data_IF_600262676101
#
_entry.id   IF_600262676101
#
_cell.length_a   1.000
_cell.length_b   1.000
_cell.length_c   1.000
_cell.angle_alpha   90.00
_cell.angle_beta   90.00
_cell.angle_gamma   90.00
#
_symmetry.space_group_name_H-M   'P 1'
#
loop_
_entity.id
_entity.type
_entity.pdbx_description
1 polymer ?
#
# COMPACT_ATOMS: atom_id res chain seq x y z
N UNK A 1 16.59 4.49 -2.40
CA UNK A 1 17.33 3.47 -1.79
C UNK A 1 16.68 2.37 -1.13
N UNK A 2 16.73 0.66 -1.27
CA UNK A 2 15.99 -0.12 -0.85
C UNK A 2 16.27 0.16 0.75
N UNK A 3 15.27 -0.21 1.39
CA UNK A 3 15.39 0.02 3.15
C UNK A 3 14.74 -1.18 3.56
N UNK A 4 14.15 -1.81 3.23
CA UNK A 4 13.80 -3.28 4.03
C UNK A 4 13.29 -4.11 2.17
N UNK A 5 13.39 -5.55 2.79
CA UNK A 5 12.76 -6.62 2.14
C UNK A 5 11.84 -7.46 2.73
N UNK A 6 10.48 -8.25 2.65
CA UNK A 6 9.54 -8.79 3.52
C UNK A 6 9.04 -9.99 2.55
N UNK A 7 8.81 -11.06 3.22
CA UNK A 7 8.15 -12.13 2.03
C UNK A 7 7.27 -12.41 3.39
N UNK A 8 5.59 -12.23 2.80
CA UNK A 8 4.32 -12.67 3.53
C UNK A 8 3.59 -13.15 2.66
N UNK A 9 2.82 -14.19 2.87
CA UNK A 9 1.71 -14.39 2.89
C UNK A 9 0.36 -13.30 3.30
N UNK A 10 -0.23 -13.38 1.95
CA UNK A 10 -1.51 -12.37 2.06
C UNK A 10 -2.31 -13.35 1.54
N UNK A 11 -4.06 -13.12 2.78
CA UNK A 11 -5.45 -13.26 1.89
C UNK A 11 -6.06 -12.04 2.13
N UNK A 12 -7.88 -12.44 1.50
CA UNK A 12 -9.07 -11.26 1.34
C UNK A 12 -8.07 -10.47 0.41
N UNK A 13 -7.10 -10.71 -0.12
CA UNK A 13 -6.70 -9.67 -1.56
C UNK A 13 -6.33 -8.09 -0.98
N UNK A 14 -5.42 -8.14 0.36
CA UNK A 14 -5.14 -6.91 0.83
C UNK A 14 -3.91 -7.31 1.62
N UNK A 15 -3.40 -5.82 2.03
CA UNK A 15 -2.26 -5.68 2.81
C UNK A 15 -2.33 -4.34 2.97
N UNK A 16 -1.71 -4.33 4.56
CA UNK A 16 -1.87 -3.02 5.15
C UNK A 16 -0.84 -2.52 5.81
N UNK A 17 -0.42 -0.87 5.11
CA UNK A 17 0.85 0.22 5.59
C UNK A 17 0.45 0.74 6.59
N UNK A 18 1.18 1.05 7.72
CA UNK A 18 0.12 2.18 8.46
C UNK A 18 1.79 2.73 9.39
N UNK A 19 1.64 3.82 10.19
CA UNK A 19 2.21 4.58 11.24
C UNK A 19 2.33 3.69 12.57
N UNK A 20 3.50 3.76 12.77
CA UNK A 20 3.46 2.67 14.34
C UNK A 20 2.81 2.77 15.18
N UNK A 21 2.56 4.59 15.67
CA UNK A 21 1.60 4.89 16.36
C UNK A 21 0.09 4.86 15.93
N UNK A 22 0.14 4.04 15.25
CA UNK A 22 -1.51 4.06 14.64
C UNK A 22 -1.99 3.15 15.73
N UNK A 23 -3.12 3.19 16.50
CA UNK A 23 -3.69 2.29 17.04
C UNK A 23 -4.79 0.82 16.78
N UNK A 24 -5.19 2.14 15.55
CA UNK A 24 -6.11 0.89 14.29
C UNK A 24 -5.89 1.17 13.39
N UNK A 25 -5.71 0.15 12.82
CA UNK A 25 -5.32 -0.47 11.29
C UNK A 25 -6.23 -0.93 10.36
N UNK A 26 -7.25 -1.79 10.72
CA UNK A 26 -8.82 -1.62 10.28
C UNK A 26 -9.35 -0.63 9.30
N UNK A 27 -9.12 -0.85 7.97
CA UNK A 27 -9.94 -0.12 7.18
C UNK A 27 -11.15 -0.42 6.84
N UNK A 28 -12.39 0.14 6.90
CA UNK A 28 -13.96 -0.21 6.53
C UNK A 28 -13.82 -0.03 5.05
N UNK A 29 -14.16 -1.47 4.25
CA UNK A 29 -13.99 -1.28 2.52
C UNK A 29 -15.11 -1.27 2.01
N UNK A 30 -15.36 0.12 1.11
CA UNK A 30 -16.58 0.23 0.71
C UNK A 30 -16.80 -0.78 -0.60
N UNK A 31 -17.76 -0.86 -1.52
CA UNK A 31 -17.89 -1.19 -2.90
C UNK A 31 -16.59 0.08 -3.59
N UNK A 32 -16.50 1.29 -3.18
CA UNK A 32 -16.07 2.25 -3.97
C UNK A 32 -14.10 2.09 -3.27
N UNK A 33 -14.10 1.67 -2.16
CA UNK A 33 -12.63 1.52 -1.70
C UNK A 33 -11.86 0.21 -2.49
N UNK A 34 -12.91 -0.78 -3.01
CA UNK A 34 -13.08 -2.32 -3.33
C UNK A 34 -12.69 -1.68 -5.08
N UNK A 35 -13.87 -0.74 -5.40
CA UNK A 35 -13.22 -0.47 -7.03
C UNK A 35 -11.81 0.00 -7.50
N UNK A 36 -11.63 0.94 -6.60
CA UNK A 36 -10.44 1.54 -6.78
C UNK A 36 -9.27 1.19 -6.60
N UNK A 37 -9.33 0.25 -5.71
CA UNK A 37 -7.98 -0.72 -5.07
C UNK A 37 -7.85 -0.15 -3.78
N UNK A 38 -8.06 0.63 -3.12
CA UNK A 38 -7.19 1.04 -1.80
C UNK A 38 -8.50 1.56 -0.64
N UNK A 39 -8.39 1.32 0.47
CA UNK A 39 -8.66 2.42 1.76
C UNK A 39 -8.02 2.86 2.43
N UNK A 40 -7.75 4.36 2.68
CA UNK A 40 -6.83 5.08 3.79
C UNK A 40 -7.04 6.07 4.74
N UNK A 41 -6.40 6.16 5.66
CA UNK A 41 -6.59 7.82 6.35
C UNK A 41 -5.49 8.33 6.22
N UNK A 42 -4.83 8.90 6.91
CA UNK A 42 -3.49 9.96 6.48
C UNK A 42 -2.45 8.81 7.24
N UNK A 43 -2.46 7.99 8.35
CA UNK A 43 -1.67 7.27 8.72
C UNK A 43 -1.60 5.99 8.34
N UNK A 44 -2.64 5.83 7.87
CA UNK A 44 -2.67 3.98 7.04
C UNK A 44 -2.79 3.62 6.06
N UNK A 45 -3.03 2.74 5.21
CA UNK A 45 -3.32 2.48 3.54
C UNK A 45 -3.93 1.15 3.55
N UNK A 46 -5.16 0.34 3.51
CA UNK A 46 -4.84 -0.95 2.87
C UNK A 46 -4.97 -0.65 1.59
N UNK A 47 -4.12 -1.77 0.54
CA UNK A 47 -4.21 -1.81 -0.74
C UNK A 47 -4.37 -3.52 -0.83
N UNK A 48 -5.50 -3.53 -2.37
CA UNK A 48 -5.89 -4.75 -2.80
C UNK A 48 -4.68 -5.22 -3.56
N UNK A 49 -4.39 -6.27 -3.13
CA UNK A 49 -3.83 -7.24 -4.34
C UNK A 49 -4.23 -7.63 -5.45
N UNK A 50 -3.14 -8.07 -6.76
CA UNK A 50 -4.03 -8.17 -7.48
C UNK A 50 -4.40 -9.90 -7.74
N UNK A 51 -3.89 -10.32 -7.03
CA UNK A 51 -4.68 -11.92 -6.22
C UNK A 51 -5.63 -12.20 -5.52
N UNK A 52 -6.70 -13.04 -4.83
CA UNK A 52 -7.36 -13.25 -3.61
C UNK A 52 -6.25 -13.84 -2.49
N UNK A 53 -5.34 -14.95 -2.73
CA UNK A 53 -4.86 -15.12 -1.96
C UNK A 53 -3.20 -15.06 -2.33
N UNK A 54 -2.18 -15.20 -1.82
CA UNK A 54 -1.12 -15.88 -2.41
C UNK A 54 0.39 -15.02 -1.65
N UNK A 55 1.63 -15.30 -2.11
CA UNK A 55 2.82 -14.88 -1.48
C UNK A 55 3.44 -13.62 -2.45
N UNK A 56 4.08 -12.92 -1.55
CA UNK A 56 4.35 -11.64 -2.02
C UNK A 56 5.94 -11.22 -1.57
N UNK A 57 7.08 -10.87 -2.40
CA UNK A 57 8.09 -10.69 -1.91
C UNK A 57 8.19 -8.35 -1.92
N UNK A 58 7.87 -8.44 -0.97
CA UNK A 58 7.74 -7.02 -0.50
C UNK A 58 8.88 -6.37 -0.55
N UNK A 59 9.34 -5.19 -1.41
CA UNK A 59 10.26 -4.32 -1.03
C UNK A 59 9.98 -3.22 -0.99
N UNK A 60 10.36 -2.44 -0.08
CA UNK A 60 10.50 -0.92 0.44
C UNK A 60 11.79 -0.24 0.13
N UNK A 61 11.06 1.00 -0.56
CA UNK A 61 12.57 1.69 -0.93
C UNK A 61 11.70 3.22 -0.60
N UNK A 62 12.66 3.96 -0.33
CA UNK A 62 12.77 5.06 0.03
C UNK A 62 13.78 6.15 -1.48
N UNK A 63 12.59 6.33 -2.12
CA UNK A 63 12.91 6.56 -3.46
C UNK A 63 11.38 7.63 -4.01
N UNK A 64 11.64 8.20 -5.10
CA UNK A 64 10.85 8.68 -5.99
C UNK A 64 10.41 7.46 -7.01
N UNK A 65 9.15 7.47 -6.93
CA UNK A 65 8.58 5.85 -8.23
C UNK A 65 9.02 6.01 -9.70
N UNK A 66 9.54 5.34 -10.41
CA UNK A 66 9.85 5.48 -11.89
C UNK A 66 9.49 4.03 -12.24
N UNK A 67 8.43 4.06 -13.05
CA UNK A 67 7.77 3.06 -13.81
C UNK A 67 9.07 1.86 -14.54
N UNK A 68 8.72 0.82 -14.80
CA UNK A 68 9.64 -0.02 -15.26
C UNK A 68 8.83 -0.87 -16.52
N UNK A 69 7.52 -0.46 -16.29
CA UNK A 69 6.56 -0.63 -17.60
C UNK A 69 6.42 -2.62 -16.98
N UNK A 70 6.96 -3.35 -16.07
CA UNK A 70 6.26 -4.53 -15.94
C UNK A 70 5.14 -4.30 -14.83
N UNK A 71 4.87 -3.39 -14.20
CA UNK A 71 3.93 -3.48 -13.50
C UNK A 71 2.16 -3.32 -13.74
N UNK A 72 1.62 -4.18 -13.46
CA UNK A 72 0.44 -4.69 -13.84
C UNK A 72 -0.73 -3.44 -13.00
N UNK A 73 -0.68 -2.91 -11.50
CA UNK A 73 -1.07 -1.94 -10.84
C UNK A 73 -0.11 -1.37 -9.91
N UNK A 74 -0.41 0.16 -10.28
CA UNK A 74 0.17 0.96 -9.68
C UNK A 74 -0.77 1.93 -9.04
N UNK A 75 -0.57 2.33 -7.68
CA UNK A 75 -1.75 3.25 -7.11
C UNK A 75 -0.56 3.98 -5.91
N UNK A 76 -0.58 5.62 -6.05
CA UNK A 76 0.23 6.12 -5.18
C UNK A 76 -0.95 7.09 -4.08
N UNK A 77 -0.62 6.81 -3.09
CA UNK A 77 -1.79 7.21 -1.98
C UNK A 77 -0.83 8.45 -0.86
N UNK A 78 -1.40 9.69 -0.53
CA UNK A 78 -0.75 10.36 0.38
C UNK A 78 -0.58 9.32 1.93
N UNK A 79 0.46 9.56 2.50
CA UNK A 79 0.64 8.99 3.61
C UNK A 79 1.61 9.80 4.74
N UNK A 80 1.11 9.39 5.56
CA UNK A 80 2.01 10.39 7.31
C UNK A 80 2.39 9.77 8.15
N UNK A 81 3.79 10.06 8.29
CA UNK A 81 4.21 9.11 9.55
C UNK A 81 4.94 9.81 10.72
N UNK A 82 4.46 9.64 12.03
CA UNK A 82 4.63 10.37 13.15
C UNK A 82 5.97 10.05 13.74
N UNK A 83 6.39 8.73 13.55
CA UNK A 83 6.95 7.68 14.12
C UNK A 83 8.17 7.95 13.31
N UNK A 84 9.14 7.42 13.75
CA UNK A 84 10.17 6.70 12.97
C UNK A 84 10.49 4.97 12.13
N UNK A 85 9.27 4.56 12.63
CA UNK A 85 8.89 3.42 11.41
C UNK A 85 7.77 3.40 11.31
N UNK A 86 6.96 2.49 10.66
CA UNK A 86 6.16 2.11 9.71
C UNK A 86 6.17 0.68 9.86
N UNK A 87 5.24 0.47 9.29
CA UNK A 87 4.64 -1.27 9.89
C UNK A 87 3.97 -1.77 8.71
N UNK A 88 3.84 -3.00 8.29
CA UNK A 88 3.85 -3.63 7.04
C UNK A 88 2.71 -5.18 7.99
N UNK A 89 1.44 -5.29 7.40
CA UNK A 89 0.58 -5.90 8.34
C UNK A 89 0.00 -7.02 6.92
N UNK A 90 -0.04 -8.46 6.95
CA UNK A 90 -0.85 -9.05 5.88
C UNK A 90 -2.09 -10.29 7.07
N UNK A 91 -3.32 -10.21 6.49
CA UNK A 91 -3.79 -10.89 7.59
C UNK A 91 -3.45 -12.23 7.83
N UNK A 92 -2.55 -12.41 7.60
CA UNK A 92 -2.28 -13.87 7.50
C UNK A 92 -0.89 -14.07 8.58
N UNK A 93 -0.48 -12.79 9.06
CA UNK A 93 1.26 -12.53 9.44
C UNK A 93 0.25 -12.23 11.08
N UNK A 94 1.28 -12.94 11.82
CA UNK A 94 0.71 -12.79 13.63
C UNK A 94 1.18 -11.61 14.05
N UNK A 95 2.22 -10.92 13.61
CA UNK A 95 2.91 -9.67 14.23
C UNK A 95 2.82 -8.39 12.77
N UNK A 96 2.54 -7.43 13.03
CA UNK A 96 3.02 -6.17 11.61
C UNK A 96 4.46 -6.36 11.34
N UNK A 97 5.27 -6.04 10.67
CA UNK A 97 6.33 -6.54 9.73
C UNK A 97 7.37 -4.85 10.05
N UNK A 98 7.73 -4.58 11.12
CA UNK A 98 8.22 -3.38 11.23
C UNK A 98 9.19 -2.77 10.16
N UNK A 99 9.49 -1.70 10.09
CA UNK A 99 10.60 -0.96 9.27
C UNK A 99 11.01 0.21 9.37
N UNK A 100 12.13 0.80 9.26
CA UNK A 100 12.43 2.05 9.59
C UNK A 100 12.00 3.12 8.21
N UNK A 101 11.66 4.34 8.79
CA UNK A 101 11.29 5.60 8.04
C UNK A 101 11.65 6.91 9.15
N UNK A 102 11.70 7.73 8.32
CA UNK A 102 11.75 9.35 8.90
C UNK A 102 10.29 9.75 8.69
N UNK A 103 10.42 10.48 10.38
CA UNK A 103 8.76 11.03 10.22
C UNK A 103 8.81 11.88 9.30
N UNK A 104 7.57 12.46 9.04
CA UNK A 104 7.27 13.47 7.98
C UNK A 104 6.07 12.84 6.59
N UNK A 105 6.08 14.10 5.88
CA UNK A 105 4.96 13.51 4.78
C UNK A 105 5.42 12.62 3.33
N UNK A 106 4.62 11.60 2.76
CA UNK A 106 5.12 10.71 2.17
C UNK A 106 3.70 10.57 1.20
N UNK A 107 4.55 10.77 -0.05
CA UNK A 107 3.69 9.68 -1.48
C UNK A 107 3.93 8.53 -1.17
N UNK A 108 3.13 7.61 -1.02
CA UNK A 108 3.24 6.50 -0.61
C UNK A 108 2.63 5.69 -1.88
N UNK A 109 3.51 5.04 -2.88
CA UNK A 109 3.66 4.42 -4.18
C UNK A 109 3.48 2.74 -3.84
N UNK A 110 2.26 1.96 -4.06
CA UNK A 110 2.54 0.54 -4.11
C UNK A 110 2.67 0.38 -6.01
N UNK A 111 3.39 -0.29 -6.26
CA UNK A 111 3.90 -1.20 -7.42
C UNK A 111 3.67 -2.71 -7.20
N UNK A 112 2.80 -2.90 -8.30
CA UNK A 112 2.69 -4.80 -8.32
C UNK A 112 2.85 -5.22 -9.30
N UNK A 113 3.70 -6.80 -9.69
CA UNK A 113 4.13 -7.49 -10.48
C UNK A 113 3.46 -8.49 -10.13
N UNK A 114 3.21 -9.51 -11.16
CA UNK A 114 3.19 -10.76 -10.68
C UNK A 114 3.87 -11.31 -11.78
N UNK A 115 4.93 -12.40 -10.60
CA UNK A 115 6.41 -12.59 -10.91
C UNK A 115 6.12 -14.31 -10.63
N UNK A 116 6.92 -15.60 -11.48
CA UNK A 116 6.68 -16.73 -11.16
C UNK A 116 5.27 -17.18 -11.55
N UNK A 117 5.48 -18.57 -11.30
CA UNK A 117 4.14 -19.66 -11.54
C UNK A 117 3.18 -19.27 -10.27
N UNK A 118 1.61 -18.94 -10.47
CA UNK A 118 0.65 -18.79 -9.39
C UNK A 118 0.63 -17.84 -8.61
N UNK A 119 -0.25 -17.15 -8.33
CA UNK A 119 -0.71 -16.68 -7.57
C UNK A 119 0.85 -15.50 -6.52
N UNK A 120 1.86 -15.53 -7.30
CA UNK A 120 2.95 -14.55 -6.83
C UNK A 120 2.96 -13.15 -7.11
N UNK A 121 3.80 -12.35 -6.33
CA UNK A 121 3.67 -10.98 -6.50
C UNK A 121 5.00 -10.89 -5.96
N UNK A 122 5.69 -9.82 -6.74
CA UNK A 122 6.88 -8.78 -6.48
C UNK A 122 6.05 -7.56 -6.03
N UNK A 123 5.87 -7.30 -4.80
CA UNK A 123 5.38 -5.71 -4.53
C UNK A 123 6.51 -4.82 -4.30
N UNK A 124 6.52 -3.61 -4.52
CA UNK A 124 7.56 -2.43 -4.61
C UNK A 124 6.66 -1.22 -3.81
N UNK A 125 7.37 -1.01 -2.79
CA UNK A 125 6.52 0.19 -1.89
C UNK A 125 7.56 1.28 -2.28
N UNK A 126 7.42 2.73 -2.49
CA UNK A 126 8.20 3.55 -2.64
C UNK A 126 7.26 4.51 -1.53
N UNK A 127 8.67 5.02 -0.46
CA UNK A 127 7.88 6.14 0.28
C UNK A 127 8.69 7.35 -0.28
N UNK A 128 8.53 8.62 -1.21
CA UNK A 128 9.35 9.73 -1.62
C UNK A 128 8.68 10.61 -0.41
N UNK A 129 9.32 10.95 0.06
CA UNK A 129 9.15 12.23 1.44
C UNK A 129 9.13 13.55 0.66
N UNK A 130 8.51 13.89 0.90
CA UNK A 130 7.37 15.41 -0.02
C UNK A 130 7.65 16.34 1.17
N UNK A 131 7.65 17.82 0.72
CA UNK A 131 7.78 19.24 1.70
C UNK A 131 6.46 19.34 1.69
N UNK A 132 4.99 19.39 1.13
CA UNK A 132 4.03 19.57 1.80
C UNK A 132 3.28 18.03 1.10
N UNK A 133 2.46 17.87 2.25
CA UNK A 133 0.89 16.80 2.35
C UNK A 133 0.63 16.56 0.95
N UNK A 134 0.85 15.27 0.18
CA UNK A 134 -0.15 15.33 -1.09
C UNK A 134 -1.46 15.27 -0.63
N UNK A 135 -2.36 15.37 -1.37
CA UNK A 135 -4.17 15.96 -1.03
C UNK A 135 -4.73 14.97 -1.87
N UNK A 136 -4.15 13.85 -2.98
CA UNK A 136 -5.23 13.28 -3.51
C UNK A 136 -4.27 11.84 -3.94
N UNK A 137 -5.28 10.87 -4.09
CA UNK A 137 -4.70 9.73 -4.59
C UNK A 137 -4.55 9.05 -5.81
N UNK A 138 -3.87 8.86 -6.81
CA UNK A 138 -3.82 8.68 -8.13
C UNK A 138 -3.50 7.16 -8.32
N UNK A 139 -4.23 6.28 -9.68
CA UNK A 139 -4.09 5.42 -10.05
C UNK A 139 -3.38 5.08 -11.47
N UNK A 140 -2.06 5.02 -11.14
CA UNK A 140 -0.99 5.53 -12.01
C UNK A 140 -0.88 4.13 -13.20
N UNK A 141 -0.92 2.96 -12.96
CA UNK A 141 -1.85 1.82 -13.62
C UNK A 141 -2.59 1.23 -13.94
N UNK A 142 -3.80 1.07 -13.87
CA UNK A 142 -5.51 0.11 -13.46
C UNK A 142 -5.24 -1.11 -14.29
N UNK A 143 -5.19 -1.77 -13.66
CA UNK A 143 -5.49 -3.68 -14.33
C UNK A 143 -7.27 -3.81 -14.53
N UNK A 144 -7.01 -4.89 -15.10
CA UNK A 144 -8.74 -5.25 -15.93
C UNK A 144 -9.90 -5.15 -14.33
N UNK A 145 -8.99 -5.55 -13.12
CA UNK A 145 -10.08 -5.56 -12.27
C UNK A 145 -10.74 -4.26 -11.22
N UNK A 146 -10.08 -3.54 -11.34
CA UNK A 146 -10.11 -1.90 -11.25
C UNK A 146 -11.11 -1.25 -12.18
N UNK A 147 -11.87 -0.85 -11.45
CA UNK A 147 -13.44 -0.13 -12.13
C UNK A 147 -13.81 1.64 -10.99
N UNK A 148 -12.51 2.09 -10.78
CA UNK A 148 -12.65 3.46 -10.44
C UNK A 148 -13.51 4.84 -10.41
N UNK A 149 -14.66 5.00 -9.42
CA UNK A 149 -15.44 6.16 -9.63
C UNK A 149 -14.53 7.13 -9.42
N UNK A 150 -14.54 8.08 -9.84
CA UNK A 150 -13.75 9.72 -10.26
C UNK A 150 -14.69 10.65 -9.25
N UNK A 151 -14.48 11.51 -8.81
CA UNK A 151 -13.05 11.77 -7.76
C UNK A 151 -13.19 10.35 -6.99
N UNK A 152 -11.71 10.13 -6.86
CA UNK A 152 -11.34 9.13 -5.60
C UNK A 152 -11.67 9.19 -4.62
N UNK A 153 -12.15 8.39 -3.72
CA UNK A 153 -12.49 8.28 -2.28
C UNK A 153 -10.88 8.59 -1.52
N UNK A 154 -10.63 9.51 -0.74
CA UNK A 154 -10.06 9.90 0.09
C UNK A 154 -9.57 9.12 1.15
N UNK A 155 -10.24 8.77 2.21
CA UNK A 155 -10.64 8.51 3.72
C UNK A 155 -11.71 7.44 3.52
N UNK A 156 -11.21 7.00 3.70
CA UNK A 156 -11.87 5.55 4.51
C UNK A 156 -11.90 5.74 6.27
N UNK A 157 -13.42 4.40 6.79
CA UNK A 157 -13.58 4.54 7.98
C UNK A 157 -12.69 3.61 9.04
N UNK A 158 -12.18 4.01 9.79
CA UNK A 158 -11.63 2.73 10.31
C UNK A 158 -12.49 1.95 11.55
N UNK A 159 -12.42 0.71 11.02
CA UNK A 159 -13.09 -0.64 11.17
C UNK A 159 -12.93 -0.13 12.99
N UNK A 160 -14.40 -1.01 13.38
CA UNK A 160 -15.12 -1.06 14.65
C UNK A 160 -14.42 -2.23 14.75
#
# INVERSE_FOLDING_TARGET
>A
MLISSFQIYFSYSQFVIFDEASKNVGLDWSDRHFSQGFARTDSAVSFRTLFQFGSADVKIFYAVFKRQGDEERVISVPFHSMSEHACLFAPEEDEPLRFDIEPGDYLLTSAQVPCGDEESLLIRLYFEKVYLPAKKSAIVVKDVQLTPQYPLLETARVAE
#
